data_IF_769778300658
#
_entry.id   IF_769778300658
#
_cell.length_a   1.000
_cell.length_b   1.000
_cell.length_c   1.000
_cell.angle_alpha   90.00
_cell.angle_beta   90.00
_cell.angle_gamma   90.00
#
_symmetry.space_group_name_H-M   'P 1'
#
loop_
_entity.id
_entity.type
_entity.pdbx_description
1 polymer ?
#
# COMPACT_ATOMS: atom_id res chain seq x y z
N UNK A 1 16.51 -5.71 -25.67
CA UNK A 1 16.11 -5.95 -24.56
C UNK A 1 16.43 -4.15 -24.53
N UNK A 2 15.77 -3.05 -24.04
CA UNK A 2 15.84 -1.99 -23.44
C UNK A 2 15.91 -2.35 -22.10
N UNK A 3 16.69 -2.11 -21.56
CA UNK A 3 16.77 -1.76 -19.94
C UNK A 3 15.76 -0.81 -19.49
N UNK A 4 14.45 -0.73 -18.94
CA UNK A 4 14.02 0.51 -18.31
C UNK A 4 15.26 1.14 -17.03
N UNK A 5 15.71 2.18 -18.18
CA UNK A 5 16.42 3.19 -17.07
C UNK A 5 16.02 3.79 -15.99
N UNK A 6 16.30 3.48 -15.12
CA UNK A 6 15.33 4.47 -13.89
C UNK A 6 16.14 5.83 -13.20
N UNK A 7 16.77 6.17 -14.22
CA UNK A 7 17.15 7.91 -13.79
C UNK A 7 16.88 8.89 -14.13
N UNK A 8 15.68 8.96 -13.31
CA UNK A 8 15.04 10.06 -12.99
C UNK A 8 14.08 10.22 -11.60
N UNK A 9 14.72 9.81 -10.82
CA UNK A 9 15.01 9.94 -9.52
C UNK A 9 15.14 11.09 -9.21
N UNK A 10 14.11 12.37 -8.59
CA UNK A 10 14.02 13.17 -9.07
C UNK A 10 14.22 13.68 -7.57
N UNK A 11 14.71 15.24 -7.06
CA UNK A 11 15.15 16.33 -6.13
C UNK A 11 13.85 15.79 -5.25
N UNK A 12 12.69 15.45 -5.36
CA UNK A 12 11.20 15.27 -4.64
C UNK A 12 10.85 14.05 -4.35
N UNK A 13 11.84 12.99 -4.55
CA UNK A 13 12.13 11.71 -3.84
C UNK A 13 12.86 11.19 -2.59
N UNK A 14 14.03 12.54 -2.81
CA UNK A 14 14.81 12.21 -1.38
C UNK A 14 13.57 13.21 -0.36
N UNK A 15 12.92 14.16 -0.77
CA UNK A 15 11.97 14.89 0.30
C UNK A 15 11.25 13.37 1.24
N UNK A 16 10.44 12.75 0.39
CA UNK A 16 9.52 11.59 0.75
C UNK A 16 10.59 10.86 1.42
N UNK A 17 11.56 10.81 1.23
CA UNK A 17 12.86 9.89 2.22
C UNK A 17 13.17 10.44 3.64
N UNK A 18 13.69 12.14 3.44
CA UNK A 18 13.79 12.85 4.04
C UNK A 18 12.70 12.42 5.47
N UNK A 19 11.39 12.99 4.39
CA UNK A 19 10.03 13.25 5.69
C UNK A 19 9.97 11.44 6.17
N UNK A 20 9.93 10.83 5.61
CA UNK A 20 10.31 9.17 5.99
C UNK A 20 11.42 8.54 7.34
N UNK A 21 12.11 9.64 7.12
CA UNK A 21 13.74 9.90 8.02
C UNK A 21 12.74 10.81 9.57
N UNK A 22 11.89 11.78 9.02
CA UNK A 22 11.68 12.50 10.57
C UNK A 22 10.41 11.56 10.97
N UNK A 23 9.73 11.07 10.55
CA UNK A 23 8.14 9.81 10.94
C UNK A 23 9.24 8.92 12.18
N UNK A 24 10.07 8.42 11.69
CA UNK A 24 10.45 6.87 12.23
C UNK A 24 10.91 7.82 13.79
N UNK A 25 12.16 8.80 13.80
CA UNK A 25 13.19 9.19 14.78
C UNK A 25 12.51 10.42 15.23
N UNK A 26 10.83 10.91 15.20
CA UNK A 26 10.44 11.73 16.41
C UNK A 26 11.32 13.28 16.36
N UNK A 27 12.42 13.45 15.72
CA UNK A 27 13.05 14.35 15.11
C UNK A 27 14.58 14.05 14.55
N UNK A 28 14.77 14.87 13.54
CA UNK A 28 16.11 14.46 12.84
C UNK A 28 17.03 15.52 13.62
N UNK A 29 18.23 15.59 13.75
CA UNK A 29 19.15 16.24 13.99
C UNK A 29 20.14 16.03 12.46
N UNK A 30 21.22 17.94 12.88
CA UNK A 30 21.41 18.43 11.38
C UNK A 30 22.33 17.62 10.94
N UNK A 31 23.28 16.30 11.93
CA UNK A 31 23.72 15.29 11.50
C UNK A 31 23.47 14.83 11.05
N UNK A 32 22.78 13.83 11.03
CA UNK A 32 21.62 13.24 10.67
C UNK A 32 21.27 12.90 9.30
N UNK A 33 20.64 14.72 8.88
CA UNK A 33 20.64 15.30 7.77
C UNK A 33 22.29 15.26 6.74
N UNK A 34 22.73 15.42 6.79
CA UNK A 34 24.08 15.86 6.71
C UNK A 34 24.75 14.63 6.26
N UNK A 35 24.55 13.24 6.89
CA UNK A 35 24.83 11.45 6.29
C UNK A 35 24.03 11.31 5.34
N UNK A 36 23.07 11.60 5.42
CA UNK A 36 22.07 10.73 4.37
C UNK A 36 22.31 11.86 3.03
N UNK A 37 22.68 12.91 3.00
CA UNK A 37 22.69 13.74 1.76
C UNK A 37 24.04 13.54 1.01
N UNK A 38 25.26 13.17 2.16
CA UNK A 38 26.53 12.52 1.74
C UNK A 38 26.75 11.21 0.92
N UNK A 39 26.32 10.81 1.41
CA UNK A 39 26.39 9.21 0.99
C UNK A 39 25.15 8.90 -0.39
N UNK A 40 24.83 9.74 -0.37
CA UNK A 40 23.43 9.94 -2.13
C UNK A 40 24.29 10.37 -2.88
N UNK A 41 25.15 11.96 -2.84
CA UNK A 41 26.15 12.35 -3.68
C UNK A 41 27.03 11.21 -4.00
N UNK A 42 27.68 10.15 -3.76
CA UNK A 42 28.47 9.06 -4.08
C UNK A 42 27.72 8.20 -5.29
N UNK A 43 26.32 8.14 -5.40
CA UNK A 43 25.69 7.38 -5.96
C UNK A 43 25.29 7.75 -6.88
N UNK A 44 25.50 9.20 -7.01
CA UNK A 44 24.95 10.14 -7.80
C UNK A 44 25.93 10.72 -9.03
N UNK A 45 27.25 10.81 -8.51
CA UNK A 45 28.44 10.48 -9.20
C UNK A 45 28.53 9.25 -10.17
N UNK A 46 28.29 8.06 -9.60
CA UNK A 46 28.33 7.16 -10.37
C UNK A 46 27.27 7.02 -11.68
N UNK A 47 26.01 7.52 -11.37
CA UNK A 47 25.47 7.24 -12.56
C UNK A 47 25.48 8.50 -13.27
N UNK A 48 25.83 10.08 -13.22
CA UNK A 48 26.10 11.15 -13.81
C UNK A 48 27.26 11.12 -15.07
N UNK A 49 28.03 9.93 -14.57
CA UNK A 49 28.74 9.34 -16.02
C UNK A 49 28.37 8.34 -16.88
N UNK A 50 26.82 8.28 -17.34
CA UNK A 50 26.58 7.59 -18.18
C UNK A 50 25.45 8.66 -19.28
N UNK A 51 24.82 9.86 -18.82
CA UNK A 51 24.31 10.57 -19.34
C UNK A 51 24.65 11.96 -19.93
N UNK A 52 24.75 11.95 -21.19
CA UNK A 52 25.44 13.36 -21.58
C UNK A 52 24.64 12.85 -23.27
N UNK A 53 23.26 13.48 -22.93
CA UNK A 53 22.59 13.67 -24.15
C UNK A 53 21.09 13.25 -23.97
N UNK A 54 20.30 14.12 -23.44
CA UNK A 54 18.74 14.60 -23.50
C UNK A 54 18.14 15.93 -23.38
N UNK A 55 16.97 16.18 -24.56
CA UNK A 55 16.36 17.32 -24.59
C UNK A 55 15.65 17.90 -23.65
N UNK A 56 15.09 18.69 -23.71
CA UNK A 56 14.14 20.00 -22.48
C UNK A 56 12.81 19.49 -22.75
N UNK A 57 12.16 18.59 -21.55
CA UNK A 57 10.88 18.53 -21.65
C UNK A 57 10.33 19.95 -21.27
N UNK A 58 9.09 19.86 -22.60
CA UNK A 58 8.11 21.03 -22.35
C UNK A 58 6.74 20.41 -21.63
N UNK A 59 6.00 20.89 -20.53
CA UNK A 59 4.89 21.02 -20.17
C UNK A 59 3.72 21.10 -21.05
N UNK A 60 3.20 19.97 -21.13
CA UNK A 60 1.32 19.71 -21.56
C UNK A 60 0.46 20.51 -21.05
N UNK A 61 0.34 21.91 -20.75
CA UNK A 61 -0.68 22.52 -20.25
C UNK A 61 -3.05 21.70 -20.62
N UNK A 62 -2.95 20.75 -20.06
CA UNK A 62 -4.68 20.08 -20.34
C UNK A 62 -4.62 19.79 -19.43
N UNK A 63 -4.60 19.94 -18.06
CA UNK A 63 -5.29 19.07 -16.74
C UNK A 63 -6.10 19.08 -16.34
N UNK A 64 -6.89 20.53 -16.89
CA UNK A 64 -8.34 20.73 -16.43
C UNK A 64 -9.73 20.56 -16.68
N UNK A 65 -9.43 19.77 -18.11
CA UNK A 65 -10.51 19.45 -18.79
C UNK A 65 -11.26 18.00 -18.56
N UNK A 66 -10.54 17.21 -17.51
CA UNK A 66 -10.76 15.36 -17.25
C UNK A 66 -11.59 15.73 -16.23
N UNK A 67 -12.11 16.71 -15.67
CA UNK A 67 -12.71 16.50 -13.99
C UNK A 67 -14.23 16.13 -14.03
N UNK A 68 -14.74 16.26 -15.55
CA UNK A 68 -15.93 16.04 -15.27
C UNK A 68 -16.87 14.98 -15.59
N UNK A 69 -16.01 14.05 -16.07
CA UNK A 69 -16.55 12.26 -15.92
C UNK A 69 -16.31 11.60 -15.20
N UNK A 70 -15.54 12.06 -14.62
CA UNK A 70 -15.37 10.80 -12.67
C UNK A 70 -16.42 11.37 -11.74
N UNK A 71 -16.90 12.11 -11.56
CA UNK A 71 -18.06 12.63 -10.55
C UNK A 71 -19.21 11.40 -10.84
N UNK A 72 -19.27 10.72 -11.34
CA UNK A 72 -20.75 10.26 -11.97
C UNK A 72 -20.55 8.87 -11.35
N UNK A 73 -19.71 8.58 -10.46
CA UNK A 73 -19.41 6.78 -10.07
C UNK A 73 -19.54 6.63 -8.64
N UNK A 74 -19.18 8.20 -7.76
CA UNK A 74 -19.04 8.24 -6.80
C UNK A 74 -20.28 8.27 -6.08
N UNK A 75 -21.09 7.93 -6.18
CA UNK A 75 -23.07 8.24 -5.89
C UNK A 75 -23.20 6.58 -5.41
N UNK A 76 -23.09 6.17 -4.35
CA UNK A 76 -23.47 4.59 -3.70
C UNK A 76 -22.31 3.42 -4.24
N UNK A 77 -21.36 3.29 -2.86
CA UNK A 77 -21.02 2.28 -3.08
C UNK A 77 -20.77 1.98 -1.42
N UNK A 78 -21.75 1.31 -0.96
CA UNK A 78 -21.78 0.76 0.46
C UNK A 78 -20.58 0.17 1.17
N UNK A 79 -20.27 0.54 1.89
CA UNK A 79 -18.83 0.01 2.88
C UNK A 79 -18.54 -1.70 3.15
N UNK A 80 -19.30 -2.38 2.21
CA UNK A 80 -19.04 -3.60 2.28
C UNK A 80 -17.93 -4.52 1.84
N UNK A 81 -17.35 -4.90 2.34
CA UNK A 81 -16.31 -6.18 2.00
C UNK A 81 -17.34 -7.32 1.29
N UNK A 82 -17.08 -7.17 0.16
CA UNK A 82 -17.74 -8.79 -0.01
C UNK A 82 -17.55 -9.64 0.23
N UNK A 83 -18.60 -10.49 0.81
CA UNK A 83 -17.48 -11.54 1.55
C UNK A 83 -18.73 -12.76 0.85
N UNK A 84 -18.63 -13.28 -0.09
CA UNK A 84 -19.54 -14.25 -0.69
C UNK A 84 -19.24 -15.63 0.49
N UNK A 85 -20.52 -15.64 1.57
CA UNK A 85 -20.93 -16.38 1.86
C UNK A 85 -22.50 -17.40 0.90
N UNK A 86 -22.25 -18.15 1.43
CA UNK A 86 -23.68 -19.24 0.85
C UNK A 86 -24.87 -18.52 0.89
N UNK A 87 -25.23 -17.72 -0.22
CA UNK A 87 -27.09 -17.66 0.20
C UNK A 87 -26.91 -15.83 0.47
N UNK A 88 -26.22 -15.56 1.29
CA UNK A 88 -26.86 -14.04 1.84
C UNK A 88 -25.71 -12.92 2.49
N UNK A 89 -25.74 -12.00 0.99
CA UNK A 89 -24.60 -10.61 0.95
C UNK A 89 -24.63 -9.95 1.77
N UNK A 90 -24.25 -10.22 3.17
CA UNK A 90 -23.62 -9.65 4.13
C UNK A 90 -22.67 -8.50 3.96
N UNK A 91 -22.78 -7.38 3.94
CA UNK A 91 -21.31 -6.69 3.67
C UNK A 91 -20.79 -5.80 4.74
N UNK A 92 -19.34 -6.84 5.57
CA UNK A 92 -19.08 -6.29 6.34
C UNK A 92 -18.46 -4.84 6.27
N UNK A 93 -18.85 -4.20 7.20
CA UNK A 93 -18.60 -2.94 7.73
C UNK A 93 -17.12 -2.70 8.22
N UNK A 94 -16.33 -2.47 7.37
CA UNK A 94 -14.62 -2.28 7.86
C UNK A 94 -14.36 -1.78 9.17
N UNK A 95 -15.62 -0.64 9.51
CA UNK A 95 -15.02 0.21 10.79
C UNK A 95 -15.41 -0.38 12.05
N UNK A 96 -16.87 -1.31 11.67
CA UNK A 96 -17.49 -1.92 12.43
C UNK A 96 -16.69 -3.21 13.25
N UNK A 97 -15.94 -4.07 11.71
CA UNK A 97 -15.30 -5.01 11.91
C UNK A 97 -13.83 -4.32 13.34
N UNK A 98 -13.11 -3.51 13.00
CA UNK A 98 -12.24 -3.00 13.47
C UNK A 98 -12.77 -3.00 15.15
N UNK A 99 -13.28 -2.25 15.30
CA UNK A 99 -14.92 -1.80 16.41
C UNK A 99 -14.94 -3.33 17.53
N UNK A 100 -15.46 -4.04 16.43
CA UNK A 100 -15.68 -5.72 17.15
C UNK A 100 -14.76 -6.06 17.71
N UNK A 101 -13.31 -6.24 16.64
CA UNK A 101 -12.10 -7.17 16.89
C UNK A 101 -11.08 -6.52 17.75
N UNK A 102 -11.10 -5.36 17.72
CA UNK A 102 -9.95 -4.57 18.46
C UNK A 102 -10.64 -3.42 20.07
N UNK A 103 -9.92 -3.79 20.77
CA UNK A 103 -10.07 -2.68 21.90
C UNK A 103 -9.35 -1.18 21.61
N UNK A 104 -10.07 0.19 21.67
CA UNK A 104 -9.24 1.28 21.02
C UNK A 104 -8.64 1.00 22.83
N UNK A 105 -6.75 2.05 21.78
CA UNK A 105 -5.85 1.62 23.18
C UNK A 105 -5.35 3.13 22.88
N UNK A 106 -4.72 3.90 23.45
CA UNK A 106 -4.48 5.91 23.04
C UNK A 106 -3.54 5.46 22.05
N UNK A 107 -3.62 6.25 20.92
CA UNK A 107 -2.06 6.45 20.13
C UNK A 107 -1.49 7.10 20.25
N UNK A 108 -0.02 7.14 20.30
CA UNK A 108 1.20 7.87 20.02
C UNK A 108 1.24 8.97 19.00
N UNK A 109 2.02 10.09 18.92
CA UNK A 109 2.34 10.99 17.94
C UNK A 109 2.61 10.33 16.63
N UNK A 110 3.35 9.56 16.38
CA UNK A 110 3.84 8.70 15.35
C UNK A 110 3.18 7.81 15.07
N UNK A 111 2.41 7.20 15.66
CA UNK A 111 0.88 6.71 15.13
C UNK A 111 -0.04 7.31 14.38
N UNK A 112 -0.27 8.68 15.29
CA UNK A 112 -1.49 9.91 14.62
C UNK A 112 -0.75 10.33 13.04
N UNK A 113 0.55 10.76 13.04
CA UNK A 113 1.34 10.74 11.63
C UNK A 113 1.37 9.71 11.00
N UNK A 114 1.50 8.52 10.92
CA UNK A 114 1.28 7.49 10.41
C UNK A 114 0.11 7.33 9.53
N UNK A 115 -0.96 7.47 10.63
CA UNK A 115 -1.98 7.35 10.02
C UNK A 115 -2.59 8.42 8.70
N UNK A 116 -1.98 9.29 9.21
CA UNK A 116 -2.46 10.97 8.43
C UNK A 116 -1.60 10.43 7.06
N UNK A 117 -0.71 10.17 6.99
CA UNK A 117 0.28 9.70 5.88
C UNK A 117 -0.06 8.84 4.99
N UNK A 118 -0.37 7.37 5.46
CA UNK A 118 -0.89 6.68 4.75
C UNK A 118 -2.39 6.83 4.05
N UNK A 119 -3.31 8.09 4.91
CA UNK A 119 -4.23 8.24 4.34
C UNK A 119 -4.13 9.08 3.01
N UNK A 120 -3.41 9.57 2.80
CA UNK A 120 -2.91 10.17 1.37
C UNK A 120 -1.79 9.44 0.47
N UNK A 121 -1.23 8.61 1.12
CA UNK A 121 -0.46 7.60 0.13
C UNK A 121 -1.40 6.47 -0.84
N UNK A 122 -2.54 5.78 0.04
CA UNK A 122 -3.15 5.23 -0.56
C UNK A 122 -4.46 6.50 -1.27
N UNK A 123 -4.73 7.35 -1.07
CA UNK A 123 -5.35 8.48 -2.02
C UNK A 123 -4.16 8.52 -3.49
N UNK A 124 -2.95 8.57 -2.98
CA UNK A 124 -1.68 8.90 -4.31
C UNK A 124 -2.31 7.38 -5.16
N UNK A 125 -1.91 6.35 -4.79
CA UNK A 125 -2.24 5.32 -5.38
C UNK A 125 -3.66 4.90 -6.49
N UNK A 126 -4.40 5.01 -5.49
CA UNK A 126 -5.72 5.34 -6.48
C UNK A 126 -5.77 6.46 -7.58
N UNK A 127 -5.21 7.51 -7.13
CA UNK A 127 -5.71 8.48 -7.85
C UNK A 127 -4.48 8.52 -9.10
N UNK A 128 -3.43 8.32 -8.78
CA UNK A 128 -2.55 7.66 -10.04
C UNK A 128 -3.16 6.66 -10.87
N UNK A 129 -3.57 5.98 -10.32
CA UNK A 129 -4.26 4.51 -11.21
C UNK A 129 -5.44 4.83 -11.77
N UNK A 130 -6.66 6.22 -11.33
CA UNK A 130 -7.61 6.43 -11.91
C UNK A 130 -7.28 7.56 -13.20
N UNK A 131 -6.15 8.24 -12.93
CA UNK A 131 -5.39 8.82 -14.50
C UNK A 131 -4.66 7.59 -15.29
N UNK A 132 -4.43 6.73 -15.29
CA UNK A 132 -3.95 6.36 -16.77
C UNK A 132 -4.91 4.93 -16.80
N UNK A 133 -6.49 4.77 -16.20
CA UNK A 133 -7.20 3.68 -16.37
C UNK A 133 -8.09 4.66 -17.57
N UNK A 134 -7.89 6.03 -17.46
CA UNK A 134 -8.81 6.97 -17.77
C UNK A 134 -7.77 7.44 -19.16
N UNK A 135 -6.53 7.52 -19.45
CA UNK A 135 -5.66 7.82 -20.17
C UNK A 135 -5.06 6.47 -20.88
N UNK A 136 -5.49 5.17 -20.66
CA UNK A 136 -4.82 3.98 -21.35
C UNK A 136 -6.08 2.95 -21.56
N UNK A 137 -7.40 2.68 -20.90
CA UNK A 137 -8.39 1.90 -20.01
C UNK A 137 -7.53 0.90 -20.43
N UNK A 138 -6.59 0.28 -19.59
CA UNK A 138 -6.33 -0.46 -19.27
C UNK A 138 -6.64 -1.66 -17.73
N UNK A 139 -7.17 -2.63 -17.89
CA UNK A 139 -7.99 -3.18 -16.71
C UNK A 139 -7.57 -3.08 -15.63
N UNK A 140 -5.88 -3.66 -15.79
CA UNK A 140 -5.27 -3.53 -14.16
C UNK A 140 -5.56 -2.64 -13.61
N UNK A 141 -5.17 -1.08 -14.05
CA UNK A 141 -5.31 0.27 -13.08
C UNK A 141 -7.18 0.40 -12.28
N UNK A 142 -7.97 -0.25 -13.70
CA UNK A 142 -9.33 0.11 -12.71
C UNK A 142 -9.29 -0.69 -11.78
N UNK A 143 -9.16 -1.89 -12.03
CA UNK A 143 -9.03 -3.10 -11.23
C UNK A 143 -8.90 -2.66 -9.32
N UNK A 144 -7.41 -1.87 -9.52
CA UNK A 144 -6.21 -1.53 -8.66
C UNK A 144 -6.72 -0.42 -7.66
N UNK A 145 -7.61 0.26 -8.51
CA UNK A 145 -8.24 1.32 -8.22
C UNK A 145 -9.30 1.58 -6.64
N UNK A 146 -10.09 0.17 -7.55
CA UNK A 146 -10.64 0.04 -6.84
C UNK A 146 -10.38 -1.03 -4.90
N UNK A 147 -9.49 -1.37 -5.22
CA UNK A 147 -8.45 -1.58 -4.15
C UNK A 147 -7.94 -1.08 -3.52
N UNK A 148 -7.37 0.47 -4.12
CA UNK A 148 -6.94 1.66 -3.00
C UNK A 148 -7.95 2.19 -2.03
N UNK A 149 -8.91 2.26 -3.34
CA UNK A 149 -10.69 3.01 -2.70
C UNK A 149 -10.97 2.69 -1.01
N UNK A 150 -10.26 1.21 -1.57
CA UNK A 150 -11.21 0.40 0.00
C UNK A 150 -9.98 0.36 1.31
N UNK A 151 -8.39 0.82 0.93
CA UNK A 151 -7.30 0.46 1.46
C UNK A 151 -7.80 2.04 1.95
N UNK A 152 -7.66 3.28 1.51
CA UNK A 152 -8.11 4.42 2.21
C UNK A 152 -9.29 4.39 3.27
N UNK A 153 -10.29 4.00 2.55
CA UNK A 153 -11.45 3.72 3.37
C UNK A 153 -10.99 3.10 4.54
N UNK A 154 -9.92 1.99 4.82
CA UNK A 154 -9.79 1.39 6.16
C UNK A 154 -8.86 2.12 6.72
N UNK A 155 -8.62 2.98 6.05
CA UNK A 155 -7.34 3.34 7.16
C UNK A 155 -8.39 5.11 7.59
N UNK A 156 -9.64 5.52 6.91
CA UNK A 156 -10.00 6.52 7.38
C UNK A 156 -10.75 5.86 8.39
N UNK A 157 -11.46 4.76 8.73
CA UNK A 157 -11.85 4.21 9.85
C UNK A 157 -11.05 4.14 10.95
N UNK A 158 -9.89 3.88 11.01
CA UNK A 158 -8.94 4.77 11.78
C UNK A 158 -8.52 5.48 12.57
N UNK A 159 -8.59 6.94 11.44
CA UNK A 159 -8.36 7.96 11.41
C UNK A 159 -9.37 8.74 12.72
N UNK A 160 -11.22 8.22 11.48
CA UNK A 160 -12.60 8.52 12.80
C UNK A 160 -12.09 8.21 14.33
N UNK A 161 -11.59 6.58 14.04
CA UNK A 161 -12.35 5.43 15.74
C UNK A 161 -10.93 6.35 16.21
N UNK A 162 -9.97 7.28 16.16
CA UNK A 162 -8.63 7.90 17.13
C UNK A 162 -9.23 8.90 17.07
N UNK A 163 -10.30 9.87 16.52
CA UNK A 163 -10.66 11.41 16.50
C UNK A 163 -9.55 12.01 16.05
N UNK A 164 -8.69 11.67 15.05
CA UNK A 164 -7.42 12.61 14.06
C UNK A 164 -8.66 13.22 13.00
N UNK A 165 -8.17 14.35 12.53
CA UNK A 165 -8.31 15.27 11.29
C UNK A 165 -8.74 14.78 10.17
N UNK A 166 -9.24 14.20 9.14
CA UNK A 166 -8.62 13.29 8.15
C UNK A 166 -8.24 14.32 6.94
N UNK A 167 -7.03 14.00 6.80
CA UNK A 167 -6.21 14.81 5.67
C UNK A 167 -6.81 15.03 4.53
N UNK A 168 -7.48 14.04 4.04
CA UNK A 168 -8.49 14.27 2.96
C UNK A 168 -9.67 15.31 2.92
N UNK A 169 -9.12 16.60 3.20
CA UNK A 169 -10.72 16.98 2.70
C UNK A 169 -11.11 17.28 1.45
N UNK A 170 -10.48 17.22 0.63
CA UNK A 170 -11.33 17.45 -0.87
C UNK A 170 -10.62 16.44 -1.43
N UNK A 171 -11.17 15.10 -1.60
CA UNK A 171 -11.50 14.33 -2.62
C UNK A 171 -11.21 14.13 -4.02
N UNK A 172 -10.93 15.23 -4.71
CA UNK A 172 -11.12 14.87 -6.20
C UNK A 172 -9.12 14.34 -6.64
N UNK A 173 -9.39 13.79 -7.45
CA UNK A 173 -7.98 13.55 -8.27
C UNK A 173 -6.87 14.93 -8.27
N UNK A 174 -5.43 14.50 -7.64
CA UNK A 174 -4.41 14.82 -7.76
C UNK A 174 -4.15 16.05 -6.42
N UNK A 175 -5.17 16.46 -5.68
CA UNK A 175 -5.96 17.35 -4.21
C UNK A 175 -5.06 16.43 -3.53
N UNK A 176 -3.86 17.33 -3.13
CA UNK A 176 -3.31 16.61 -1.44
C UNK A 176 -3.19 17.51 -0.53
N UNK A 177 -3.18 17.77 0.71
CA UNK A 177 -2.69 18.48 1.66
C UNK A 177 -1.24 18.31 2.05
N UNK A 178 -0.99 17.22 1.97
CA UNK A 178 0.71 17.00 1.76
C UNK A 178 1.56 16.81 0.71
N UNK A 179 2.19 18.42 0.40
CA UNK A 179 2.79 18.97 -1.25
C UNK A 179 3.75 17.59 -1.00
N UNK A 180 4.58 16.62 -0.36
CA UNK A 180 5.46 15.78 -1.19
C UNK A 180 4.38 15.03 -1.75
N UNK A 181 3.52 14.29 -1.40
CA UNK A 181 2.47 13.59 -2.10
C UNK A 181 2.19 14.64 -3.40
N UNK A 182 1.83 15.60 -3.31
CA UNK A 182 1.32 16.43 -4.50
C UNK A 182 2.20 16.67 -5.98
N UNK A 183 3.62 16.53 -5.35
CA UNK A 183 4.63 16.80 -5.96
C UNK A 183 4.88 15.07 -6.70
N UNK A 184 4.64 14.37 -5.62
CA UNK A 184 4.92 12.92 -6.36
C UNK A 184 4.02 12.29 -7.08
N UNK A 185 2.45 12.87 -6.90
CA UNK A 185 1.63 12.29 -7.59
C UNK A 185 1.87 13.22 -9.14
N UNK A 186 1.87 14.41 -9.27
CA UNK A 186 2.44 15.42 -10.77
C UNK A 186 3.51 14.04 -11.38
N UNK A 187 4.76 14.09 -10.73
CA UNK A 187 6.13 13.25 -11.07
C UNK A 187 5.88 11.74 -11.89
N UNK A 188 4.98 11.57 -11.41
CA UNK A 188 4.32 9.64 -11.45
C UNK A 188 3.70 10.36 -12.79
N UNK A 189 2.50 10.56 -13.22
CA UNK A 189 1.68 10.96 -14.10
C UNK A 189 2.24 11.12 -15.27
N UNK A 190 3.21 12.30 -15.34
CA UNK A 190 4.13 12.99 -16.19
C UNK A 190 4.78 11.68 -17.09
N UNK A 191 5.67 10.72 -15.76
CA UNK A 191 6.21 9.56 -16.23
C UNK A 191 5.26 8.63 -16.89
N UNK A 192 4.26 7.84 -16.39
CA UNK A 192 3.40 6.75 -16.74
C UNK A 192 2.93 7.44 -17.99
N UNK A 193 2.29 8.48 -18.32
CA UNK A 193 2.08 9.52 -19.71
C UNK A 193 2.82 8.80 -20.47
N UNK A 194 4.23 8.85 -20.59
CA UNK A 194 4.94 8.37 -21.77
C UNK A 194 4.19 7.18 -22.73
N UNK A 195 3.97 5.88 -21.94
CA UNK A 195 3.58 4.81 -22.48
C UNK A 195 3.09 4.12 -21.69
N UNK A 196 1.95 3.42 -22.15
CA UNK A 196 1.56 2.01 -21.40
C UNK A 196 2.81 1.24 -20.59
N UNK A 197 3.82 0.97 -20.78
CA UNK A 197 4.91 0.19 -20.40
C UNK A 197 5.46 0.97 -18.96
N UNK A 198 5.11 2.18 -19.03
CA UNK A 198 5.46 3.88 -18.46
C UNK A 198 4.27 3.36 -17.06
N UNK A 199 3.52 3.63 -17.36
CA UNK A 199 2.51 3.66 -17.03
C UNK A 199 2.16 2.01 -15.77
N UNK A 200 2.78 0.81 -16.35
CA UNK A 200 2.69 -0.26 -15.33
C UNK A 200 4.09 0.09 -14.31
N UNK A 201 5.15 -0.18 -15.12
CA UNK A 201 6.26 0.49 -14.26
C UNK A 201 6.39 1.41 -12.72
N UNK A 202 5.48 2.37 -13.48
CA UNK A 202 4.71 3.69 -12.23
C UNK A 202 3.89 2.54 -11.28
N UNK A 203 2.95 2.03 -11.95
CA UNK A 203 2.10 1.09 -10.98
C UNK A 203 2.82 0.05 -9.88
N UNK A 204 4.14 -0.47 -10.55
CA UNK A 204 4.80 -1.41 -9.59
C UNK A 204 5.58 0.07 -8.96
N UNK A 205 6.27 0.80 -8.99
CA UNK A 205 6.73 1.57 -8.37
C UNK A 205 6.25 2.31 -6.84
N UNK A 206 4.69 2.21 -7.59
CA UNK A 206 4.06 2.92 -6.15
C UNK A 206 3.95 1.69 -5.30
N UNK A 207 3.58 0.31 -5.54
CA UNK A 207 3.73 -0.90 -4.87
C UNK A 207 4.93 -1.39 -4.13
N UNK A 208 6.02 -0.81 -4.94
CA UNK A 208 7.47 -0.93 -4.30
C UNK A 208 7.41 0.20 -2.98
N UNK A 209 7.26 1.18 -2.98
CA UNK A 209 7.10 2.44 -2.29
C UNK A 209 6.31 2.36 -1.11
N UNK A 210 4.98 1.60 -1.22
CA UNK A 210 3.76 1.29 -0.36
C UNK A 210 3.84 0.57 0.86
N UNK A 211 4.63 -0.61 0.29
CA UNK A 211 5.06 -1.87 0.84
C UNK A 211 6.49 -1.06 1.63
N UNK A 212 7.18 -1.19 0.98
CA UNK A 212 8.60 -0.42 1.74
C UNK A 212 7.78 1.08 3.07
N UNK A 213 7.00 1.85 2.92
CA UNK A 213 6.82 2.85 4.03
C UNK A 213 5.90 1.55 4.80
N UNK A 214 4.80 0.98 4.77
CA UNK A 214 4.04 -0.18 5.90
C UNK A 214 5.12 -0.82 6.50
N UNK A 215 5.93 -1.53 5.98
CA UNK A 215 6.67 -2.64 6.60
C UNK A 215 7.71 -1.82 7.76
N UNK A 216 8.30 -0.41 7.29
CA UNK A 216 9.32 0.37 7.96
C UNK A 216 8.75 0.78 9.10
N UNK A 217 7.43 1.64 9.19
CA UNK A 217 6.47 1.96 9.95
C UNK A 217 5.52 0.46 10.89
N UNK A 218 5.70 -0.25 10.64
CA UNK A 218 5.08 -1.66 11.67
C UNK A 218 6.15 -1.99 12.56
N UNK A 219 7.81 -2.21 11.84
CA UNK A 219 8.95 -2.68 12.56
C UNK A 219 9.58 -1.25 13.11
N UNK A 220 9.10 0.14 12.93
CA UNK A 220 9.74 1.12 13.57
C UNK A 220 10.08 0.79 15.11
N UNK A 221 9.42 0.08 15.44
CA UNK A 221 8.70 0.29 17.43
C UNK A 221 8.11 1.12 17.93
N UNK A 222 7.65 2.19 17.12
CA UNK A 222 7.41 3.07 17.45
C UNK A 222 5.75 3.35 17.09
N UNK A 223 5.03 1.98 16.08
CA UNK A 223 3.68 1.88 16.67
C UNK A 223 3.58 0.43 16.74
N UNK A 224 2.98 0.33 17.81
CA UNK A 224 2.73 -0.67 19.01
C UNK A 224 0.83 -1.18 19.00
N UNK A 225 0.11 0.20 18.80
CA UNK A 225 -1.47 -0.28 18.56
C UNK A 225 -1.79 -1.75 17.63
N UNK A 226 -2.38 -2.01 18.62
CA UNK A 226 -2.59 -3.99 17.54
C UNK A 226 -3.44 -3.90 16.31
N UNK A 227 -4.22 -2.38 16.23
CA UNK A 227 -5.44 -2.50 14.80
C UNK A 227 -5.02 -1.48 14.13
N UNK A 228 -4.14 -0.82 14.16
CA UNK A 228 -3.01 -0.36 13.65
C UNK A 228 -2.11 -0.75 12.21
N UNK A 229 -1.81 -2.05 13.48
CA UNK A 229 -0.36 -2.93 12.84
C UNK A 229 -1.26 -3.98 12.31
N UNK A 230 -2.48 -4.15 12.69
CA UNK A 230 -3.54 -5.45 11.71
C UNK A 230 -3.68 -4.66 10.38
N UNK A 231 -4.13 -3.60 10.37
CA UNK A 231 -4.61 -2.38 9.10
C UNK A 231 -3.41 -2.42 8.45
N UNK A 232 -1.95 -2.31 8.85
CA UNK A 232 -1.18 -2.06 7.74
C UNK A 232 -0.52 -3.59 6.93
N UNK A 233 -0.49 -4.56 8.33
CA UNK A 233 -0.80 -6.41 7.85
C UNK A 233 -1.36 -6.22 6.41
N UNK A 234 -2.80 -5.70 6.47
CA UNK A 234 -3.47 -6.07 5.72
C UNK A 234 -3.10 -5.06 4.14
N UNK A 235 -3.16 -4.15 4.08
CA UNK A 235 -2.55 -3.45 3.01
C UNK A 235 -1.24 -4.12 2.64
N UNK A 236 -0.26 -4.07 3.08
CA UNK A 236 0.76 -4.96 3.28
C UNK A 236 0.63 -6.17 2.08
N UNK A 237 -0.06 -6.95 2.52
CA UNK A 237 -0.81 -8.15 1.48
C UNK A 237 -1.42 -7.22 0.26
N UNK A 238 -2.45 -6.66 0.26
CA UNK A 238 -2.89 -5.75 -0.57
C UNK A 238 -2.10 -5.33 -1.73
N UNK A 239 -0.72 -4.43 -1.38
CA UNK A 239 0.35 -3.82 -1.86
C UNK A 239 1.30 -5.04 -2.79
N UNK A 240 1.22 -5.66 -1.89
CA UNK A 240 2.16 -7.32 -2.62
C UNK A 240 1.45 -8.37 -3.93
N UNK A 241 0.01 -8.13 -3.84
CA UNK A 241 -0.80 -8.85 -4.53
C UNK A 241 -1.04 -7.78 -5.67
N UNK A 242 -0.83 -6.13 -5.92
CA UNK A 242 -0.96 -5.44 -7.16
C UNK A 242 0.19 -5.21 -7.78
N UNK A 243 1.49 -5.49 -6.56
CA UNK A 243 2.72 -5.44 -7.65
C UNK A 243 2.85 -6.57 -8.05
N UNK A 244 2.43 -7.73 -8.07
CA UNK A 244 2.11 -9.02 -8.70
C UNK A 244 1.18 -8.76 -10.16
N UNK A 245 0.74 -7.88 -9.70
CA UNK A 245 0.08 -7.64 -10.98
C UNK A 245 -0.13 -6.81 -11.93
N UNK A 246 0.90 -5.50 -11.77
CA UNK A 246 1.52 -4.57 -12.22
C UNK A 246 3.02 -5.35 -12.91
N UNK A 247 3.59 -6.20 -12.54
CA UNK A 247 4.81 -6.82 -12.69
C UNK A 247 4.63 -8.07 -13.79
N UNK A 248 3.44 -9.10 -13.57
CA UNK A 248 2.89 -9.49 -14.47
C UNK A 248 2.58 -8.63 -15.93
N UNK A 249 1.79 -7.73 -16.07
CA UNK A 249 1.71 -7.13 -16.91
C UNK A 249 2.74 -6.34 -17.93
N UNK A 250 3.54 -6.07 -16.70
CA UNK A 250 4.98 -5.66 -17.85
C UNK A 250 5.55 -6.88 -18.32
N UNK A 251 5.87 -8.11 -18.13
CA UNK A 251 6.23 -9.22 -18.52
C UNK A 251 5.76 -10.25 -19.86
N UNK A 252 3.66 -9.09 -19.60
CA UNK A 252 3.40 -10.07 -20.99
C UNK A 252 4.21 -9.13 -22.62
N UNK A 253 4.22 -7.38 -21.80
CA UNK A 253 4.80 -6.43 -22.97
C UNK A 253 6.92 -6.74 -23.28
N UNK A 254 7.12 -7.97 -22.60
CA UNK A 254 8.38 -8.15 -22.79
C UNK A 254 9.36 -7.34 -22.16
N UNK A 255 9.25 -6.43 -20.91
CA UNK A 255 9.38 -5.44 -19.91
C UNK A 255 9.72 -6.10 -18.51
N UNK A 256 10.11 -6.07 -17.90
CA UNK A 256 10.79 -6.45 -16.28
C UNK A 256 10.61 -4.87 -15.49
N UNK A 257 10.86 -5.35 -14.11
CA UNK A 257 10.41 -3.97 -13.00
C UNK A 257 11.66 -4.56 -12.07
N UNK A 258 13.14 -3.25 -11.98
CA UNK A 258 13.76 -3.90 -10.88
C UNK A 258 13.17 -2.85 -9.83
N UNK A 259 13.03 -3.62 -8.17
CA UNK A 259 12.76 -2.61 -7.18
C UNK A 259 13.42 -1.64 -6.81
N UNK A 260 13.16 -0.34 -6.53
CA UNK A 260 13.59 0.88 -6.21
C UNK A 260 13.83 0.89 -4.70
N UNK A 261 12.60 0.86 -3.92
CA UNK A 261 12.47 1.01 -2.20
C UNK A 261 12.82 -0.26 -1.73
N UNK A 262 11.74 -1.25 -1.83
CA UNK A 262 12.16 -2.91 -1.39
C UNK A 262 13.65 -4.11 -1.92
N UNK A 263 13.84 -4.80 -1.11
CA UNK A 263 15.23 -5.44 -1.08
C UNK A 263 14.68 -5.89 -2.50
N UNK A 264 16.20 -6.28 -3.45
CA UNK A 264 15.77 -7.40 -4.53
C UNK A 264 15.28 -8.79 -4.21
N UNK A 265 16.16 -9.24 -3.35
CA UNK A 265 15.54 -10.60 -2.48
C UNK A 265 14.29 -10.44 -2.36
N UNK A 266 13.46 -9.49 -1.65
CA UNK A 266 12.40 -9.54 -0.70
C UNK A 266 10.96 -9.17 -2.31
N UNK A 267 11.51 -8.52 -2.89
CA UNK A 267 10.99 -8.48 -4.22
C UNK A 267 10.88 -9.29 -5.11
N UNK A 268 12.12 -10.35 -5.29
CA UNK A 268 11.75 -12.13 -5.99
C UNK A 268 10.80 -12.77 -5.06
N UNK A 269 10.95 -12.57 -3.89
CA UNK A 269 9.91 -13.20 -3.18
C UNK A 269 8.90 -12.88 -3.33
N UNK A 270 8.07 -11.84 -3.68
CA UNK A 270 7.05 -11.44 -3.99
C UNK A 270 6.50 -11.93 -5.20
N UNK A 271 7.14 -12.20 -6.26
CA UNK A 271 6.91 -12.29 -7.48
C UNK A 271 6.78 -13.62 -7.74
N UNK A 272 7.74 -14.43 -7.18
CA UNK A 272 7.78 -15.41 -7.28
C UNK A 272 6.97 -16.33 -6.82
N UNK A 273 6.00 -15.68 -6.00
CA UNK A 273 4.97 -16.62 -4.68
C UNK A 273 3.73 -16.32 -5.78
N UNK A 274 2.48 -17.70 -5.60
CA UNK A 274 1.21 -17.21 -5.62
C UNK A 274 0.87 -15.74 -5.02
N UNK A 275 -0.40 -15.40 -5.55
CA UNK A 275 -1.41 -14.53 -5.15
C UNK A 275 -1.58 -15.00 -3.37
N UNK A 276 -1.69 -13.73 -2.60
CA UNK A 276 -1.74 -13.99 -1.52
C UNK A 276 -3.47 -13.94 -1.22
N UNK A 277 -4.11 -15.13 -0.58
CA UNK A 277 -5.33 -14.72 -0.09
C UNK A 277 -5.60 -14.99 1.07
N UNK A 278 -6.49 -13.68 1.63
CA UNK A 278 -7.08 -13.35 2.92
C UNK A 278 -8.20 -13.65 2.84
N UNK A 279 -8.79 -14.31 4.15
CA UNK A 279 -10.30 -14.03 4.50
C UNK A 279 -10.50 -12.33 4.90
N UNK A 280 -9.43 -11.70 5.29
CA UNK A 280 -9.25 -9.86 5.60
C UNK A 280 -9.36 -9.87 7.15
N UNK A 281 -8.94 -8.92 7.36
CA UNK A 281 -9.21 -8.38 8.43
C UNK A 281 -10.54 -8.33 9.19
N UNK A 282 -11.81 -8.74 8.43
CA UNK A 282 -12.89 -8.52 8.79
C UNK A 282 -13.76 -9.49 8.29
N UNK A 283 -13.12 -10.95 7.91
CA UNK A 283 -13.63 -11.99 7.85
C UNK A 283 -14.40 -12.60 9.12
N UNK A 284 -15.91 -12.76 9.09
CA UNK A 284 -16.71 -13.30 10.23
C UNK A 284 -15.39 -14.49 10.89
N UNK A 285 -14.98 -14.42 12.03
CA UNK A 285 -14.42 -15.82 12.87
C UNK A 285 -15.58 -16.86 12.93
N UNK A 286 -15.73 -17.16 12.25
CA UNK A 286 -16.58 -18.61 11.74
C UNK A 286 -16.95 -18.86 10.19
N UNK A 287 -16.17 -18.27 9.30
CA UNK A 287 -15.70 -19.11 7.95
C UNK A 287 -15.48 -20.07 8.40
N UNK A 288 -16.45 -21.83 8.13
CA UNK A 288 -17.00 -22.86 8.07
C UNK A 288 -15.68 -23.35 7.45
N UNK A 289 -14.01 -23.88 8.02
CA UNK A 289 -13.32 -24.50 7.06
C UNK A 289 -14.44 -25.92 6.52
N UNK A 290 -14.01 -25.73 5.18
CA UNK A 290 -15.28 -26.69 4.32
C UNK A 290 -14.88 -27.98 4.71
N UNK A 291 -15.51 -28.64 5.45
CA UNK A 291 -15.49 -29.62 6.26
C UNK A 291 -15.18 -29.98 7.81
N UNK A 292 -16.10 -29.41 8.58
CA UNK A 292 -17.43 -29.64 9.56
C UNK A 292 -15.79 -29.97 10.86
N UNK A 293 -15.11 -28.85 10.92
CA UNK A 293 -14.00 -29.17 12.39
C UNK A 293 -13.93 -27.81 12.38
N UNK A 294 -14.45 -27.93 14.13
CA UNK A 294 -14.12 -26.36 14.72
C UNK A 294 -12.81 -26.39 15.43
N UNK A 295 -12.23 -25.76 14.50
CA UNK A 295 -10.73 -24.83 15.05
C UNK A 295 -10.77 -23.84 15.53
N UNK A 296 -11.16 -24.15 17.04
CA UNK A 296 -10.95 -23.18 18.53
C UNK A 296 -9.73 -22.72 18.41
N UNK A 297 -9.55 -21.43 18.45
CA UNK A 297 -8.40 -20.64 18.99
C UNK A 297 -8.78 -18.66 18.48
N UNK A 298 -8.20 -18.46 19.51
CA UNK A 298 -9.28 -17.21 19.57
C UNK A 298 -7.88 -15.81 19.23
N UNK A 299 -7.40 -16.22 17.84
CA UNK A 299 -6.38 -15.33 17.35
C UNK A 299 -6.65 -15.74 15.50
N UNK A 300 -6.21 -14.29 14.73
CA UNK A 300 -6.51 -14.62 13.83
C UNK A 300 -5.13 -15.29 12.64
N UNK A 301 -5.89 -16.30 12.80
CA UNK A 301 -5.34 -17.69 12.04
C UNK A 301 -5.86 -17.47 10.37
N UNK A 302 -5.44 -18.04 9.71
CA UNK A 302 -5.82 -18.19 8.24
C UNK A 302 -6.01 -20.21 8.55
N UNK A 303 -6.73 -20.14 7.33
CA UNK A 303 -7.21 -21.84 7.30
C UNK A 303 -6.45 -22.01 6.12
N UNK A 304 -5.55 -22.00 5.82
CA UNK A 304 -5.01 -22.44 4.70
C UNK A 304 -4.45 -23.79 4.83
N UNK A 305 -4.35 -24.30 6.13
CA UNK A 305 -3.47 -25.43 6.22
C UNK A 305 -4.48 -26.26 6.92
N UNK A 306 -4.34 -27.88 6.87
CA UNK A 306 -4.58 -28.58 7.65
C UNK A 306 -4.56 -28.55 8.93
N UNK A 307 -6.26 -28.41 9.64
CA UNK A 307 -5.86 -28.48 11.31
C UNK A 307 -5.26 -29.74 11.89
N UNK A 308 -3.78 -30.19 11.30
CA UNK A 308 -2.51 -30.80 12.33
C UNK A 308 -2.26 -30.11 13.35
N UNK A 309 -2.66 -30.33 14.47
CA UNK A 309 -1.72 -29.72 15.65
C UNK A 309 -0.79 -29.81 15.84
N UNK A 310 0.43 -30.33 14.78
CA UNK A 310 2.10 -30.52 15.32
C UNK A 310 2.83 -29.61 14.95
N UNK A 311 2.02 -28.51 13.99
CA UNK A 311 3.49 -27.40 13.36
C UNK A 311 3.88 -26.05 14.17
N UNK A 312 4.78 -26.11 14.95
CA UNK A 312 4.97 -24.40 15.45
C UNK A 312 4.97 -23.28 14.51
N UNK A 313 3.99 -22.83 14.58
CA UNK A 313 4.07 -21.64 13.77
C UNK A 313 4.92 -20.51 13.73
N UNK A 314 5.51 -20.13 12.82
CA UNK A 314 6.31 -19.02 12.53
C UNK A 314 6.52 -16.94 12.84
N UNK A 315 5.08 -17.20 14.01
CA UNK A 315 5.00 -16.11 14.17
C UNK A 315 5.87 -16.32 15.95
N UNK A 316 6.54 -14.97 16.06
CA UNK A 316 7.39 -14.85 17.48
C UNK A 316 6.35 -14.91 18.97
N UNK A 317 5.63 -15.70 18.80
CA UNK A 317 3.95 -15.65 20.02
C UNK A 317 4.30 -17.09 20.09
N UNK A 318 4.09 -17.64 21.56
CA UNK A 318 4.04 -18.93 22.53
C UNK A 318 2.48 -18.79 22.12
N UNK A 319 1.50 -20.15 21.81
CA UNK A 319 0.12 -19.80 21.79
C UNK A 319 0.11 -21.06 22.89
N UNK A 320 -0.48 -20.60 23.69
CA UNK A 320 -0.77 -21.98 25.10
C UNK A 320 -2.10 -22.66 24.44
N UNK A 321 -1.90 -23.71 23.65
CA UNK A 321 -2.53 -24.73 23.59
C UNK A 321 -3.34 -26.00 24.65
N UNK A 322 -4.05 -25.74 25.62
CA UNK A 322 -4.28 -26.39 26.36
C UNK A 322 -5.22 -27.75 25.66
N UNK A 323 -4.79 -28.98 25.69
CA UNK A 323 -5.39 -30.41 25.16
C UNK A 323 -6.23 -31.04 26.00
N UNK A 324 -7.78 -30.18 25.58
CA UNK A 324 -9.11 -31.22 25.91
C UNK A 324 -9.39 -32.51 25.20
N UNK A 325 -8.30 -33.45 26.26
CA UNK A 325 -8.71 -34.55 25.78
C UNK A 325 -10.18 -35.25 26.28
N UNK A 326 -11.12 -36.14 25.72
CA UNK A 326 -12.38 -36.71 26.24
C UNK A 326 -12.23 -37.50 27.32
N UNK A 327 -13.19 -37.24 27.91
CA UNK A 327 -13.52 -37.96 29.23
C UNK A 327 -14.61 -37.92 29.81
#
# INVERSE_FOLDING_TARGET
MKEFDPGCVTEDELQLIIYRDFLLKGSLSKDQIMKTTINFFSMLVLAMFAILSFSQCQKDANFQEMHQYALNDYGTQNNGVAIQTNGNSNTVDVCECLTNNFSIQDVNEAEKEALVFMREEEKLARDVYQYFYEKYNYRVFNNITRSETRHMETILCLVERYGLTDPVQNNDYGIFQNQELATLYQNLIEQGSQSLNDALAVGALIEDLDINDLMTLSESGNIDNEDILAVFGELTRGSRNHLRAFVKNLNQYGENYAPVYISQDYFAGIINSDRERGTGLCAEAGSNCQNNQNCTGDGPGTCDQECDGTQQGTGNQQGHGQKGGPN
#
